data_IF_593373157820
#
_entry.id   IF_593373157820
#
_cell.length_a   1.000
_cell.length_b   1.000
_cell.length_c   1.000
_cell.angle_alpha   90.00
_cell.angle_beta   90.00
_cell.angle_gamma   90.00
#
_symmetry.space_group_name_H-M   'P 1'
#
loop_
_entity.id
_entity.type
_entity.pdbx_description
1 polymer ?
#
# COMPACT_ATOMS: atom_id res chain seq x y z
N UNK A 1 -19.96 -4.74 9.56
CA UNK A 1 -19.01 -3.62 8.78
C UNK A 1 -19.13 -4.19 7.59
N UNK A 2 -19.53 -3.51 6.65
CA UNK A 2 -18.87 -3.81 5.11
C UNK A 2 -17.71 -3.52 5.11
N UNK A 3 -16.54 -4.61 3.85
CA UNK A 3 -15.89 -4.45 4.17
C UNK A 3 -14.98 -4.04 2.43
N UNK A 4 -16.61 -4.10 2.01
CA UNK A 4 -15.78 -4.06 0.12
C UNK A 4 -15.27 -2.20 -0.19
N UNK A 5 -14.69 -1.89 -1.27
CA UNK A 5 -15.02 -0.87 -1.82
C UNK A 5 -16.37 -0.33 -2.29
N UNK A 6 -16.43 0.85 -2.06
CA UNK A 6 -16.98 1.94 -2.52
C UNK A 6 -16.52 2.55 -3.68
N UNK A 7 -17.51 3.66 -4.37
CA UNK A 7 -16.92 4.69 -5.43
C UNK A 7 -16.71 6.21 -4.54
N UNK A 8 -16.06 6.32 -3.86
CA UNK A 8 -15.87 7.81 -3.49
C UNK A 8 -14.89 8.56 -3.93
N UNK A 9 -14.75 9.91 -3.87
CA UNK A 9 -13.90 10.45 -3.80
C UNK A 9 -13.34 10.83 -2.87
N UNK A 10 -11.46 10.70 -2.55
CA UNK A 10 -10.72 10.81 -1.81
C UNK A 10 -10.75 12.66 -1.37
N UNK A 11 -10.29 12.84 0.14
CA UNK A 11 -10.01 14.51 0.49
C UNK A 11 -8.65 14.54 0.80
N UNK A 12 -8.19 15.08 0.01
CA UNK A 12 -6.80 15.84 0.01
C UNK A 12 -6.41 16.67 0.39
N UNK A 13 -5.18 17.33 1.31
CA UNK A 13 -4.93 17.96 1.98
C UNK A 13 -3.44 17.99 1.80
N UNK A 14 -2.66 19.09 1.91
CA UNK A 14 -1.14 19.94 2.12
C UNK A 14 -0.79 19.49 3.46
N UNK A 15 0.65 18.90 3.67
CA UNK A 15 1.03 18.91 4.91
C UNK A 15 1.95 19.51 5.00
N UNK A 16 2.05 20.15 6.06
CA UNK A 16 3.34 21.36 6.52
C UNK A 16 4.32 21.03 6.82
N UNK A 17 5.00 20.08 5.69
CA UNK A 17 6.59 19.83 5.86
C UNK A 17 7.56 19.97 4.69
N UNK A 18 8.56 19.84 5.12
CA UNK A 18 9.76 20.58 4.22
C UNK A 18 10.79 19.51 4.60
N UNK A 19 11.07 18.23 4.77
CA UNK A 19 11.86 17.25 4.59
C UNK A 19 11.89 16.50 3.44
N UNK A 20 13.01 15.23 3.52
CA UNK A 20 12.70 14.82 2.17
C UNK A 20 11.40 13.82 2.63
N UNK A 21 11.09 13.13 1.56
CA UNK A 21 10.60 11.96 1.47
C UNK A 21 11.42 11.05 2.03
N UNK A 22 12.06 10.64 2.33
CA UNK A 22 13.16 9.22 2.80
C UNK A 22 12.86 9.87 4.45
N UNK A 23 12.78 10.76 5.20
CA UNK A 23 12.88 11.45 6.12
C UNK A 23 11.66 11.23 6.89
N UNK A 24 10.51 11.59 6.14
CA UNK A 24 8.78 11.05 6.11
C UNK A 24 8.38 9.68 6.79
N UNK A 25 9.35 9.03 6.17
CA UNK A 25 9.26 7.54 5.61
C UNK A 25 9.75 6.91 6.97
N UNK A 26 10.88 7.43 7.32
CA UNK A 26 11.47 6.64 8.47
C UNK A 26 10.92 7.36 9.38
N UNK A 27 10.37 8.18 9.91
CA UNK A 27 9.91 8.78 11.38
C UNK A 27 8.60 7.95 11.15
N UNK A 28 7.65 7.28 10.15
CA UNK A 28 6.57 6.71 9.84
C UNK A 28 6.94 5.20 10.05
N UNK A 29 7.96 4.84 9.93
CA UNK A 29 8.28 3.61 9.76
C UNK A 29 8.57 3.08 11.48
N UNK A 30 8.87 3.84 11.75
CA UNK A 30 9.09 3.70 13.35
C UNK A 30 7.92 3.24 14.13
N UNK A 31 6.81 3.82 14.24
CA UNK A 31 5.69 4.15 14.74
C UNK A 31 4.86 3.00 13.93
N UNK A 32 4.69 2.43 12.70
CA UNK A 32 3.71 1.90 11.95
C UNK A 32 4.41 0.37 11.06
N UNK A 33 3.36 -0.41 11.15
CA UNK A 33 4.22 -1.68 10.80
C UNK A 33 3.31 -1.38 9.23
N UNK A 34 3.48 -2.45 8.20
CA UNK A 34 3.33 -2.56 6.87
C UNK A 34 3.28 -1.02 5.86
N UNK A 35 4.32 -0.49 6.36
CA UNK A 35 4.67 0.79 5.47
C UNK A 35 5.39 0.39 4.00
N UNK A 36 5.40 1.48 3.06
CA UNK A 36 5.76 1.30 2.26
C UNK A 36 6.44 2.93 1.14
N UNK A 37 7.18 2.90 0.72
CA UNK A 37 7.76 4.16 0.03
C UNK A 37 7.81 3.79 -1.47
N UNK A 38 7.33 4.41 -2.53
CA UNK A 38 7.61 4.14 -4.19
C UNK A 38 8.12 5.37 -4.61
N UNK A 39 8.92 5.59 -4.57
CA UNK A 39 9.98 6.73 -4.47
C UNK A 39 10.26 7.11 -5.94
N UNK A 40 10.03 8.28 -6.87
CA UNK A 40 9.99 8.08 -8.32
C UNK A 40 11.48 9.38 -8.34
N UNK A 41 12.78 8.82 -8.30
CA UNK A 41 13.38 9.36 -8.48
C UNK A 41 14.22 10.17 -9.57
N UNK A 42 14.34 9.36 -10.38
CA UNK A 42 14.96 9.48 -12.09
C UNK A 42 14.23 9.10 -13.01
N UNK A 43 13.94 9.41 -14.45
CA UNK A 43 12.75 8.74 -15.40
C UNK A 43 12.83 10.37 -15.98
N UNK A 44 11.86 9.70 -17.16
CA UNK A 44 10.86 10.64 -17.95
C UNK A 44 10.07 11.99 -17.14
N UNK A 45 9.68 13.30 -17.60
CA UNK A 45 9.56 13.54 -16.32
C UNK A 45 7.74 13.52 -16.11
N UNK A 46 6.91 12.84 -17.18
CA UNK A 46 5.78 11.94 -16.60
C UNK A 46 5.81 10.50 -15.80
N UNK A 47 6.64 9.97 -15.69
CA UNK A 47 7.32 9.08 -14.73
C UNK A 47 7.17 8.85 -13.26
N UNK A 48 8.26 10.41 -13.05
CA UNK A 48 9.01 11.36 -12.21
C UNK A 48 8.08 12.12 -11.36
N UNK A 49 6.98 12.12 -11.50
CA UNK A 49 5.86 13.31 -11.30
C UNK A 49 5.52 12.97 -9.11
N UNK A 50 5.40 11.82 -9.08
CA UNK A 50 4.95 11.90 -7.80
C UNK A 50 5.48 10.57 -7.46
N UNK A 51 5.46 10.75 -6.02
CA UNK A 51 6.07 9.66 -5.15
C UNK A 51 5.08 9.01 -3.96
N UNK A 52 5.00 8.09 -3.43
CA UNK A 52 3.98 7.86 -2.82
C UNK A 52 3.85 7.09 -1.71
N UNK A 53 3.54 7.25 -0.43
CA UNK A 53 3.68 6.31 0.92
C UNK A 53 2.42 6.17 1.26
N UNK A 54 2.36 4.97 2.16
CA UNK A 54 1.24 3.70 2.62
C UNK A 54 2.03 3.85 3.94
N UNK A 55 1.08 3.87 4.97
CA UNK A 55 0.71 2.81 6.48
C UNK A 55 -0.03 2.71 6.87
N UNK A 56 0.23 1.62 7.87
CA UNK A 56 -0.35 1.21 8.93
C UNK A 56 -2.00 1.03 8.06
N UNK A 57 -2.08 0.01 6.93
CA UNK A 57 -3.55 0.09 6.26
C UNK A 57 -5.16 -0.61 7.28
N UNK A 58 -6.04 -0.42 6.21
CA UNK A 58 -7.09 -0.65 6.56
C UNK A 58 -7.52 -2.01 7.11
N UNK A 59 -7.20 -2.76 5.98
CA UNK A 59 -7.14 -4.25 5.98
C UNK A 59 -5.48 -5.15 5.74
N UNK A 60 -4.96 -5.93 6.06
CA UNK A 60 -4.42 -6.92 5.62
C UNK A 60 -4.81 -8.17 5.34
N UNK A 61 -4.97 -8.37 3.91
CA UNK A 61 -4.92 -9.31 3.69
C UNK A 61 -4.53 -10.62 2.67
N UNK A 62 -4.83 -12.31 3.62
CA UNK A 62 -3.80 -13.21 2.84
C UNK A 62 -4.60 -14.19 1.87
N UNK A 63 -3.88 -14.20 0.71
CA UNK A 63 -4.34 -15.29 -0.19
C UNK A 63 -4.03 -16.34 -0.05
N UNK A 64 -5.03 -17.30 -0.33
CA UNK A 64 -4.79 -19.09 -0.48
C UNK A 64 -5.20 -19.23 -1.72
N UNK A 65 -5.24 -20.70 -2.02
CA UNK A 65 -6.04 -20.97 -2.95
C UNK A 65 -7.84 -21.05 -3.26
N UNK A 66 -7.79 -21.40 -1.52
CA UNK A 66 -9.67 -21.44 -1.99
C UNK A 66 -10.15 -20.74 -1.02
N UNK A 67 -9.57 -19.74 0.06
CA UNK A 67 -9.68 -18.32 0.55
C UNK A 67 -8.89 -17.43 0.56
N UNK A 68 -9.48 -16.11 0.95
CA UNK A 68 -8.78 -15.26 1.48
C UNK A 68 -9.06 -15.18 3.40
N UNK A 69 -8.17 -14.57 3.98
CA UNK A 69 -8.42 -14.26 5.45
C UNK A 69 -8.13 -12.28 4.93
N UNK A 70 -9.11 -11.56 5.63
CA UNK A 70 -8.83 -10.27 6.03
C UNK A 70 -8.98 -10.03 7.31
N UNK A 71 -7.89 -9.44 7.74
CA UNK A 71 -7.59 -8.73 9.70
C UNK A 71 -7.32 -7.30 9.33
N UNK A 72 -7.93 -6.40 10.14
CA UNK A 72 -8.85 -5.23 10.43
C UNK A 72 -7.26 -4.88 11.11
N UNK A 73 -7.51 -3.74 11.88
CA UNK A 73 -6.83 -2.43 12.28
C UNK A 73 -7.11 -3.09 14.30
N UNK A 74 -8.38 -3.11 14.34
CA UNK A 74 -8.08 -4.17 15.68
C UNK A 74 -8.12 -5.23 15.74
N UNK A 75 -7.64 -6.04 14.78
CA UNK A 75 -7.57 -7.01 14.96
C UNK A 75 -8.19 -8.44 14.71
N UNK A 76 -9.59 -8.28 14.06
CA UNK A 76 -10.67 -9.06 14.03
C UNK A 76 -10.11 -9.35 12.75
N UNK A 77 -10.59 -10.66 12.74
CA UNK A 77 -10.41 -11.94 11.33
C UNK A 77 -11.53 -12.36 10.88
N UNK A 78 -11.67 -11.72 9.27
CA UNK A 78 -12.69 -12.50 8.85
C UNK A 78 -12.06 -13.19 7.61
N UNK A 79 -12.78 -14.97 7.19
CA UNK A 79 -12.37 -15.69 6.42
C UNK A 79 -13.71 -15.44 5.25
N UNK A 80 -12.96 -15.52 3.95
CA UNK A 80 -14.15 -15.87 2.71
C UNK A 80 -13.77 -16.31 1.83
N UNK A 81 -14.37 -17.48 1.67
CA UNK A 81 -13.87 -18.68 0.69
C UNK A 81 -13.98 -18.58 -0.80
N UNK A 82 -13.05 -18.23 -1.80
CA UNK A 82 -12.93 -17.94 -3.07
C UNK A 82 -11.94 -18.81 -3.88
N UNK A 83 -12.29 -19.08 -4.73
CA UNK A 83 -11.29 -19.76 -5.95
C UNK A 83 -10.19 -18.88 -6.56
N UNK A 84 -11.21 -17.23 -6.31
CA UNK A 84 -10.37 -15.76 -7.42
C UNK A 84 -9.69 -15.09 -6.37
N UNK A 85 -8.78 -14.86 -5.29
CA UNK A 85 -8.39 -14.50 -4.51
C UNK A 85 -8.34 -12.69 -5.00
N UNK A 86 -7.43 -12.67 -6.10
CA UNK A 86 -7.17 -11.22 -6.57
C UNK A 86 -8.38 -10.58 -6.73
N UNK A 87 -9.47 -11.10 -7.57
CA UNK A 87 -10.81 -10.43 -7.76
C UNK A 87 -10.95 -10.09 -6.65
N UNK A 88 -11.33 -11.09 -4.88
CA UNK A 88 -11.99 -10.65 -4.04
C UNK A 88 -11.05 -9.49 -3.13
N UNK A 89 -9.69 -9.16 -3.74
CA UNK A 89 -8.81 -8.46 -2.92
C UNK A 89 -9.15 -6.90 -4.29
N UNK A 90 -9.37 -7.18 -5.38
CA UNK A 90 -10.08 -6.02 -6.08
C UNK A 90 -11.52 -5.30 -5.45
N UNK A 91 -12.01 -5.93 -5.15
CA UNK A 91 -13.54 -5.51 -4.64
C UNK A 91 -13.14 -5.23 -3.13
N UNK A 92 -12.26 -5.11 -2.37
CA UNK A 92 -11.85 -4.47 -1.20
C UNK A 92 -11.70 -2.85 -1.51
N UNK A 93 -11.18 -3.16 -2.50
CA UNK A 93 -10.25 -1.39 -2.92
C UNK A 93 -11.34 0.01 -3.23
N UNK A 94 -10.79 0.49 -2.04
CA UNK A 94 -11.32 1.92 -3.05
C UNK A 94 -11.48 2.44 -4.11
N UNK A 95 -12.52 2.20 -4.85
CA UNK A 95 -12.88 2.87 -5.91
C UNK A 95 -13.00 4.74 -6.49
N UNK A 96 -12.21 5.43 -7.22
CA UNK A 96 -12.42 6.76 -7.31
C UNK A 96 -12.69 7.16 -8.61
N UNK A 97 -13.10 8.56 -9.07
CA UNK A 97 -12.99 9.01 -9.89
C UNK A 97 -12.23 10.23 -10.38
N UNK A 98 -11.79 10.60 -9.02
CA UNK A 98 -10.40 11.67 -8.75
C UNK A 98 -9.36 10.99 -9.89
N UNK A 99 -8.87 11.80 -10.67
CA UNK A 99 -7.56 11.70 -11.47
C UNK A 99 -6.48 12.79 -11.61
N UNK A 100 -6.56 13.44 -10.57
CA UNK A 100 -5.28 14.27 -10.27
C UNK A 100 -4.35 13.60 -10.05
N UNK A 101 -4.44 12.89 -9.44
CA UNK A 101 -3.49 11.93 -9.07
C UNK A 101 -3.25 10.34 -9.63
N UNK A 102 -2.30 9.55 -10.09
CA UNK A 102 -2.33 8.17 -10.38
C UNK A 102 -2.69 6.89 -9.31
N UNK A 103 -2.23 7.37 -8.14
CA UNK A 103 -2.18 7.11 -6.83
C UNK A 103 -2.95 7.33 -5.69
N UNK A 104 -4.14 7.02 -5.27
CA UNK A 104 -5.23 7.55 -4.26
C UNK A 104 -5.24 6.61 -3.52
N UNK A 105 -4.69 5.44 -3.01
CA UNK A 105 -4.83 4.37 -2.04
C UNK A 105 -5.03 2.97 -3.28
N UNK A 106 -5.07 1.90 -2.26
CA UNK A 106 -5.37 0.84 -2.89
C UNK A 106 -5.02 -0.53 -2.62
N UNK A 107 -4.61 -1.80 -2.93
CA UNK A 107 -3.90 -2.72 -2.73
C UNK A 107 -2.24 -2.76 -2.83
N UNK A 108 -1.18 -3.03 -1.90
CA UNK A 108 0.18 -3.07 -1.96
C UNK A 108 0.42 -4.32 -1.03
N UNK A 109 1.21 -5.11 -1.73
CA UNK A 109 1.99 -6.34 -1.07
C UNK A 109 2.35 -7.45 -2.17
N UNK A 110 2.63 -8.62 -2.04
CA UNK A 110 3.41 -9.16 -2.57
C UNK A 110 2.69 -10.79 -2.85
N UNK A 111 2.75 -11.51 -4.50
CA UNK A 111 2.48 -12.49 -4.61
C UNK A 111 3.36 -13.58 -5.03
N UNK A 112 3.27 -14.46 -4.47
CA UNK A 112 4.26 -15.66 -4.33
C UNK A 112 4.58 -16.00 -5.74
N UNK A 113 5.58 -16.84 -5.90
CA UNK A 113 5.22 -17.58 -7.33
C UNK A 113 4.50 -18.65 -7.91
N UNK A 114 4.29 -19.25 -6.47
CA UNK A 114 3.24 -20.84 -6.06
C UNK A 114 1.86 -19.80 -6.78
N UNK A 115 1.53 -18.90 -6.72
CA UNK A 115 0.32 -18.46 -7.06
C UNK A 115 -0.09 -18.43 -8.08
N UNK A 116 0.90 -18.73 -9.65
CA UNK A 116 0.73 -19.25 -10.85
C UNK A 116 -0.27 -20.39 -10.99
N UNK A 117 -0.26 -21.18 -10.18
CA UNK A 117 -1.02 -22.44 -9.85
C UNK A 117 -3.08 -22.02 -10.00
N UNK A 118 -2.89 -20.65 -9.37
CA UNK A 118 -4.34 -19.77 -9.66
C UNK A 118 -5.08 -20.16 -11.32
N UNK A 119 -4.12 -20.17 -12.62
CA UNK A 119 -4.12 -19.70 -13.21
C UNK A 119 -3.59 -21.08 -14.61
N UNK A 120 -2.74 -21.63 -14.10
CA UNK A 120 -2.06 -22.80 -14.61
C UNK A 120 -1.94 -24.14 -14.01
N UNK A 121 -2.37 -25.02 -15.08
CA UNK A 121 -2.26 -26.50 -14.64
C UNK A 121 -0.84 -26.58 -14.27
N UNK A 122 -0.21 -26.21 -13.04
CA UNK A 122 1.29 -26.67 -12.30
C UNK A 122 1.55 -27.82 -11.46
N UNK A 123 2.22 -29.01 -11.74
CA UNK A 123 2.10 -30.08 -10.79
C UNK A 123 2.40 -29.77 -9.62
N UNK A 124 1.78 -30.26 -8.14
CA UNK A 124 2.22 -29.42 -6.99
C UNK A 124 2.88 -30.30 -6.40
N UNK A 125 4.16 -30.10 -6.14
CA UNK A 125 5.58 -30.59 -5.31
C UNK A 125 5.22 -31.02 -4.09
N UNK A 126 4.38 -29.59 -3.34
CA UNK A 126 4.35 -29.58 -1.62
C UNK A 126 3.26 -29.50 -1.58
N UNK A 127 3.05 -29.12 -0.45
CA UNK A 127 1.53 -28.82 0.20
C UNK A 127 2.22 -27.40 0.56
N UNK A 128 1.33 -26.08 0.45
CA UNK A 128 1.39 -24.80 0.41
C UNK A 128 0.81 -24.75 1.60
N UNK A 129 0.89 -24.45 2.92
CA UNK A 129 0.21 -23.91 3.94
C UNK A 129 0.54 -22.64 4.47
N UNK A 130 1.38 -21.75 3.14
CA UNK A 130 1.45 -20.37 3.35
C UNK A 130 0.63 -19.65 3.10
N UNK A 131 -0.03 -18.62 2.78
CA UNK A 131 -0.63 -17.35 1.88
C UNK A 131 0.47 -17.57 0.78
N UNK A 132 -0.32 -17.89 -1.11
CA UNK A 132 0.26 -17.10 -1.99
C UNK A 132 0.32 -15.83 -2.28
N UNK A 133 -0.18 -15.11 -1.43
CA UNK A 133 -0.21 -13.39 -1.42
C UNK A 133 -0.78 -12.99 -0.34
N UNK A 134 0.32 -11.48 -0.64
CA UNK A 134 -0.66 -10.84 1.06
C UNK A 134 -0.14 -9.88 0.25
N UNK A 135 -1.73 -8.76 1.06
CA UNK A 135 -1.68 -7.14 0.33
C UNK A 135 -2.02 -6.10 1.53
N UNK A 136 -1.64 -5.18 1.93
CA UNK A 136 -2.70 -4.23 2.82
C UNK A 136 -3.20 -3.44 1.74
N UNK A 137 -4.54 -2.92 2.59
CA UNK A 137 -5.10 -2.37 1.80
C UNK A 137 -5.61 -0.83 2.21
N UNK A 138 -4.95 0.54 1.39
CA UNK A 138 -4.48 1.74 2.13
C UNK A 138 -5.85 2.50 1.69
N UNK A 139 -6.51 3.03 2.60
CA UNK A 139 -7.24 3.94 2.16
C UNK A 139 -7.04 5.28 2.22
N UNK A 140 -5.82 5.37 3.20
CA UNK A 140 -5.30 6.57 3.28
C UNK A 140 -3.08 6.82 3.11
N UNK A 141 -3.09 8.22 2.75
CA UNK A 141 -1.81 8.09 2.59
C UNK A 141 -0.94 9.08 2.34
N UNK A 142 0.37 9.26 1.89
CA UNK A 142 1.11 10.78 1.74
C UNK A 142 1.41 10.19 0.16
N UNK A 143 1.39 11.32 -0.37
CA UNK A 143 2.09 11.71 -1.75
C UNK A 143 2.76 13.14 -2.02
N UNK A 144 4.01 12.88 -2.57
CA UNK A 144 4.81 13.75 -2.66
C UNK A 144 4.93 14.13 -4.68
N UNK A 145 3.58 15.62 -4.35
CA UNK A 145 3.70 16.01 -5.81
C UNK A 145 5.65 16.73 -6.11
N UNK A 146 6.61 15.91 -6.91
CA UNK A 146 7.61 16.12 -7.07
C UNK A 146 7.69 17.67 -8.18
N UNK A 147 6.80 18.19 -9.05
CA UNK A 147 6.86 19.12 -9.72
C UNK A 147 6.61 19.90 -9.06
N UNK A 148 5.35 20.34 -8.27
CA UNK A 148 4.99 21.08 -7.29
C UNK A 148 5.54 21.44 -5.54
N UNK A 149 6.22 20.57 -5.77
CA UNK A 149 7.59 20.29 -4.35
C UNK A 149 6.51 20.24 -2.82
N UNK A 150 5.35 19.67 -3.03
CA UNK A 150 4.36 19.83 -2.12
C UNK A 150 4.07 18.47 -1.18
N UNK A 151 3.80 18.31 -0.20
CA UNK A 151 3.70 17.10 0.15
C UNK A 151 2.34 16.74 0.71
N UNK A 152 1.37 15.89 0.51
CA UNK A 152 0.00 15.97 0.53
C UNK A 152 -0.46 14.70 1.24
N UNK A 153 -1.43 14.56 1.97
CA UNK A 153 -2.08 13.71 3.11
C UNK A 153 -3.29 13.28 2.12
N UNK A 154 -3.70 12.28 1.37
CA UNK A 154 -5.16 12.09 0.97
C UNK A 154 -5.62 10.81 2.04
N UNK A 155 -7.02 11.24 2.17
CA UNK A 155 -7.93 9.90 2.59
C UNK A 155 -9.24 9.54 2.16
N UNK A 156 -10.03 8.64 2.16
CA UNK A 156 -11.62 8.44 2.05
C UNK A 156 -12.36 8.61 3.03
N UNK A 157 -12.06 7.63 4.25
CA UNK A 157 -13.31 7.72 5.65
C UNK A 157 -12.84 8.62 6.54
N UNK A 158 -11.53 8.43 6.97
CA UNK A 158 -11.07 9.04 8.09
C UNK A 158 -10.20 9.78 8.60
N UNK A 159 -9.98 11.08 8.37
CA UNK A 159 -8.88 11.84 8.67
C UNK A 159 -7.82 11.23 9.79
N UNK A 160 -6.76 10.68 9.55
CA UNK A 160 -5.79 10.54 10.59
C UNK A 160 -4.54 11.34 10.42
N UNK A 161 -4.19 12.69 10.30
CA UNK A 161 -3.53 13.30 9.74
C UNK A 161 -3.00 13.91 11.01
N UNK A 162 -3.76 13.68 11.93
CA UNK A 162 -2.95 13.95 13.49
C UNK A 162 -2.67 12.76 14.33
N UNK A 163 -2.93 12.02 14.13
CA UNK A 163 -2.07 10.79 14.31
C UNK A 163 -0.89 10.34 13.79
N UNK A 164 -0.35 11.28 12.75
CA UNK A 164 0.53 11.07 12.43
C UNK A 164 1.91 11.52 12.81
N UNK A 165 3.01 10.93 13.33
CA UNK A 165 3.67 12.04 14.66
C UNK A 165 4.83 12.15 13.84
N UNK A 166 4.86 13.20 12.74
CA UNK A 166 6.03 13.68 12.32
C UNK A 166 6.82 14.98 12.82
N UNK A 167 7.95 15.03 13.17
CA UNK A 167 8.88 15.41 13.86
C UNK A 167 9.55 16.08 12.95
N UNK A 168 9.56 17.34 13.09
CA UNK A 168 11.03 18.39 12.66
C UNK A 168 12.65 17.94 12.09
N UNK A 169 12.32 16.76 13.75
CA UNK A 169 13.71 16.34 14.23
C UNK A 169 14.97 16.05 13.15
N UNK A 170 15.87 16.76 12.82
CA UNK A 170 17.01 16.69 12.48
C UNK A 170 17.66 15.21 12.33
N UNK A 171 17.70 14.37 11.58
CA UNK A 171 18.75 12.77 11.71
C UNK A 171 20.24 13.16 12.28
N UNK A 172 20.12 12.53 13.60
CA UNK A 172 21.57 12.26 13.57
C UNK A 172 21.88 10.45 12.86
N UNK A 173 23.08 10.40 12.09
CA UNK A 173 23.26 9.46 11.66
C UNK A 173 22.55 8.27 11.74
N UNK A 174 22.66 8.08 10.16
CA UNK A 174 21.81 6.22 9.71
C UNK A 174 23.06 5.30 9.92
N UNK A 175 22.38 4.20 10.36
CA UNK A 175 23.36 2.81 10.44
C UNK A 175 23.04 2.04 9.27
N UNK A 176 23.87 1.31 8.70
CA UNK A 176 23.87 0.60 7.62
C UNK A 176 22.80 -0.45 7.56
N UNK A 177 22.62 -0.61 8.95
CA UNK A 177 21.29 -2.05 9.54
C UNK A 177 19.85 -1.56 9.13
N UNK A 178 19.90 0.19 9.02
CA UNK A 178 18.95 0.68 8.46
C UNK A 178 18.53 0.56 7.03
N UNK A 179 19.43 0.65 6.43
CA UNK A 179 19.83 0.49 4.84
C UNK A 179 19.54 -1.23 4.35
N UNK A 180 19.68 -2.07 5.48
CA UNK A 180 19.79 -3.31 4.99
C UNK A 180 18.55 -3.75 5.36
N UNK A 181 17.49 -3.13 6.17
CA UNK A 181 16.13 -3.41 6.46
C UNK A 181 15.09 -3.04 5.52
N UNK A 182 15.40 -1.86 4.88
CA UNK A 182 14.63 -1.56 3.31
C UNK A 182 14.91 -2.35 2.33
N UNK A 183 16.42 -3.13 2.04
CA UNK A 183 16.32 -3.79 0.68
C UNK A 183 15.94 -4.93 1.19
N UNK A 184 15.75 -5.54 2.12
CA UNK A 184 14.65 -6.86 1.83
C UNK A 184 13.36 -6.72 2.07
N UNK A 185 12.83 -5.68 1.61
CA UNK A 185 11.65 -5.10 1.48
C UNK A 185 11.12 -4.75 -0.02
N UNK A 186 12.25 -6.07 -1.12
CA UNK A 186 11.87 -5.85 -2.37
C UNK A 186 10.05 -6.19 -2.62
N UNK A 187 9.75 -5.20 -2.59
CA UNK A 187 8.38 -5.26 -3.23
C UNK A 187 7.77 -5.26 -4.99
N UNK A 188 7.68 -6.55 -5.25
CA UNK A 188 6.77 -6.95 -6.54
C UNK A 188 5.50 -5.69 -6.72
N UNK A 189 5.50 -4.71 -7.24
CA UNK A 189 4.24 -3.95 -8.11
C UNK A 189 3.48 -4.29 -8.40
N UNK A 190 2.18 -4.62 -8.42
CA UNK A 190 1.21 -5.18 -9.21
C UNK A 190 0.53 -4.27 -8.55
N UNK A 191 0.39 -2.79 -9.61
CA UNK A 191 -0.54 -1.97 -9.46
C UNK A 191 -2.04 -3.02 -10.81
N UNK A 192 -2.65 -2.68 -9.27
CA UNK A 192 -4.33 -3.36 -10.31
C UNK A 192 -4.69 -1.86 -10.34
N UNK A 193 -4.71 -0.92 -11.33
CA UNK A 193 -5.04 0.32 -11.55
C UNK A 193 -6.24 -0.29 -12.52
N UNK A 194 -7.63 -0.24 -11.97
CA UNK A 194 -8.65 -0.54 -12.83
C UNK A 194 -9.14 0.55 -14.06
N UNK A 195 -8.41 0.41 -15.08
CA UNK A 195 -8.61 1.19 -16.36
C UNK A 195 -9.76 0.42 -16.85
N UNK A 196 -10.91 0.81 -16.62
CA UNK A 196 -12.29 0.07 -18.02
C UNK A 196 -11.59 0.12 -19.26
N UNK A 197 -11.52 -0.20 -20.06
CA UNK A 197 -11.60 0.36 -21.44
C UNK A 197 -12.99 0.17 -22.05
#
# INVERSE_FOLDING_TARGET
MDIFGHTSTPKIISLDYTGTQFEIYNQISRNYSNTFLFESLTGPEELAETSIMGFDPEFIVKGYYNKITIQDRNNSIKTISTTEPLNTIKDLVQKTNEQSYRYLGGAVGTINYDAIRLWENVPKNHDICEPIMQFGIYNDGILFDNKQKKSLYFYYNKNRVNEIKISESKFDNFTISDIMRMVWKVIIHVSLISHEV
#
